data_IF_038050132210
#
_entry.id   IF_038050132210
#
_cell.length_a   1.000
_cell.length_b   1.000
_cell.length_c   1.000
_cell.angle_alpha   90.00
_cell.angle_beta   90.00
_cell.angle_gamma   90.00
#
_symmetry.space_group_name_H-M   'P 1'
#
loop_
_entity.id
_entity.type
_entity.pdbx_description
1 polymer ?
#
# COMPACT_ATOMS: atom_id res chain seq x y z
N UNK A 1 4.36 3.46 -25.63
CA UNK A 1 3.37 3.59 -25.04
C UNK A 1 4.21 3.69 -22.98
N UNK A 2 3.10 4.53 -22.39
CA UNK A 2 3.67 4.81 -20.81
C UNK A 2 3.25 3.88 -20.33
N UNK A 3 4.22 2.74 -19.87
CA UNK A 3 3.76 2.05 -18.76
C UNK A 3 3.79 2.33 -17.66
N UNK A 4 2.94 2.57 -16.45
CA UNK A 4 2.58 3.22 -15.55
C UNK A 4 3.94 2.96 -14.43
N UNK A 5 4.70 3.97 -14.02
CA UNK A 5 5.62 4.23 -13.66
C UNK A 5 5.59 3.80 -12.20
N UNK A 6 5.77 2.93 -11.08
CA UNK A 6 5.78 2.33 -9.84
C UNK A 6 7.29 3.01 -9.73
N UNK A 7 7.24 3.71 -8.11
CA UNK A 7 8.70 4.69 -7.95
C UNK A 7 8.96 3.49 -6.98
N UNK A 8 10.26 3.85 -6.23
CA UNK A 8 10.91 2.35 -5.67
C UNK A 8 10.52 2.51 -4.64
N UNK A 9 9.65 3.86 -4.15
CA UNK A 9 8.74 3.61 -2.23
C UNK A 9 7.62 2.55 -2.96
N UNK A 10 7.01 3.29 -3.78
CA UNK A 10 5.35 2.34 -4.22
C UNK A 10 6.25 1.02 -4.51
N UNK A 11 7.06 0.41 -4.80
CA UNK A 11 7.32 -1.09 -4.98
C UNK A 11 7.22 -1.29 -3.35
N UNK A 12 8.45 -0.73 -2.45
CA UNK A 12 8.91 -1.18 -1.51
C UNK A 12 6.76 -0.89 -0.25
N UNK A 13 6.13 -0.36 -0.91
CA UNK A 13 5.29 -0.43 -0.33
C UNK A 13 3.94 -1.36 -0.67
N UNK A 14 3.99 -1.73 -1.89
CA UNK A 14 3.53 -2.95 -2.17
C UNK A 14 3.92 -4.51 -1.61
N UNK A 15 5.24 -4.61 -1.96
CA UNK A 15 5.48 -5.79 -1.47
C UNK A 15 5.73 -5.75 0.42
N UNK A 16 5.61 -4.63 0.95
CA UNK A 16 5.32 -4.74 2.49
C UNK A 16 3.92 -5.25 2.42
N UNK A 17 2.88 -4.66 1.90
CA UNK A 17 1.39 -4.81 2.22
C UNK A 17 1.32 -6.25 1.61
N UNK A 18 1.36 -6.62 0.39
CA UNK A 18 1.72 -8.26 -0.31
C UNK A 18 2.45 -8.93 1.36
N UNK A 19 3.52 -8.91 1.75
CA UNK A 19 4.10 -9.71 2.99
C UNK A 19 2.84 -9.61 4.24
N UNK A 20 2.62 -9.12 4.38
CA UNK A 20 1.23 -8.19 5.31
C UNK A 20 -0.57 -9.12 5.18
N UNK A 21 -0.42 -9.23 4.22
CA UNK A 21 -1.59 -9.69 3.56
C UNK A 21 -1.60 -10.84 3.69
N UNK A 22 -0.19 -11.92 3.34
CA UNK A 22 0.25 -13.34 3.08
C UNK A 22 0.04 -13.51 4.97
N UNK A 23 0.88 -13.18 5.84
CA UNK A 23 0.82 -13.26 7.09
C UNK A 23 -0.47 -13.50 8.03
N UNK A 24 -1.17 -12.39 7.25
CA UNK A 24 -2.46 -12.53 8.33
C UNK A 24 -3.83 -13.31 6.84
N UNK A 25 -3.47 -13.37 5.72
CA UNK A 25 -4.49 -13.99 4.91
C UNK A 25 -5.61 -13.19 4.57
N UNK A 26 -4.84 -11.94 4.77
CA UNK A 26 -6.04 -11.09 4.09
C UNK A 26 -7.65 -10.62 4.68
N UNK A 27 -7.27 -11.11 5.80
CA UNK A 27 -8.32 -11.23 7.58
C UNK A 27 -8.12 -9.75 7.84
N UNK A 28 -6.89 -9.38 8.26
CA UNK A 28 -7.02 -8.45 9.20
C UNK A 28 -6.12 -7.37 7.89
N UNK A 29 -6.92 -5.81 8.20
CA UNK A 29 -5.81 -5.32 7.87
C UNK A 29 -5.02 -4.44 7.53
N UNK A 30 -3.93 -3.72 7.16
CA UNK A 30 -2.98 -3.36 7.06
C UNK A 30 -2.76 -2.15 7.97
N UNK A 31 -1.70 -1.80 8.71
CA UNK A 31 -1.91 -0.97 9.94
C UNK A 31 -1.00 0.83 8.62
N UNK A 32 -1.56 1.92 8.79
CA UNK A 32 -1.07 2.73 8.22
C UNK A 32 0.25 3.20 8.93
N UNK A 33 0.30 2.99 10.69
CA UNK A 33 1.17 3.00 11.50
C UNK A 33 2.36 2.63 10.91
N UNK A 34 2.20 1.32 11.26
CA UNK A 34 2.91 0.25 11.21
C UNK A 34 3.85 0.12 9.78
N UNK A 35 2.86 0.44 8.73
CA UNK A 35 3.82 1.05 7.14
C UNK A 35 4.87 2.11 7.36
N UNK A 36 4.51 2.86 7.91
CA UNK A 36 5.25 4.29 8.30
C UNK A 36 6.27 4.00 9.16
N UNK A 37 6.41 3.06 9.99
CA UNK A 37 7.49 2.59 11.03
C UNK A 37 8.23 1.70 10.16
N UNK A 38 7.78 0.56 9.41
CA UNK A 38 8.83 -0.73 8.53
C UNK A 38 9.34 0.68 7.50
N UNK A 39 8.91 1.68 6.73
CA UNK A 39 9.51 1.55 5.99
C UNK A 39 10.45 2.94 6.37
N UNK A 40 10.39 3.84 7.45
CA UNK A 40 11.18 4.76 8.00
C UNK A 40 11.28 6.02 7.59
N UNK A 41 10.57 6.09 6.34
CA UNK A 41 10.29 7.07 5.68
C UNK A 41 9.77 8.45 6.20
N UNK A 42 9.69 9.37 5.05
CA UNK A 42 8.59 10.51 5.41
C UNK A 42 7.27 10.52 5.00
N UNK A 43 6.50 10.66 6.54
CA UNK A 43 4.96 10.42 6.60
C UNK A 43 4.78 10.94 5.28
N UNK A 44 4.82 12.30 4.78
CA UNK A 44 4.25 12.94 3.84
C UNK A 44 4.55 12.06 2.49
N UNK A 45 5.83 11.54 2.05
CA UNK A 45 5.92 11.00 1.13
C UNK A 45 5.29 9.76 0.58
N UNK A 46 5.16 9.25 1.85
CA UNK A 46 3.83 7.88 2.48
C UNK A 46 2.46 8.21 1.66
N UNK A 47 2.11 9.19 2.43
CA UNK A 47 0.59 9.55 2.30
C UNK A 47 0.44 10.03 1.04
N UNK A 48 1.25 10.60 0.36
CA UNK A 48 1.14 10.88 -1.01
C UNK A 48 1.47 9.31 -2.24
N UNK A 49 2.28 8.63 -1.83
CA UNK A 49 2.27 7.41 -2.48
C UNK A 49 1.07 6.79 -2.80
N UNK A 50 0.52 6.44 -1.18
CA UNK A 50 -1.09 5.53 -0.74
C UNK A 50 -1.68 6.11 -1.56
N UNK A 51 -1.82 7.83 -1.42
CA UNK A 51 -3.28 8.61 -2.41
C UNK A 51 -3.01 8.16 -4.00
N UNK A 52 -1.88 7.71 -4.16
CA UNK A 52 -1.90 7.23 -6.13
C UNK A 52 -1.36 5.63 -6.02
N UNK A 53 -0.90 4.95 -5.44
CA UNK A 53 -1.73 4.01 -4.98
C UNK A 53 -3.28 3.60 -5.36
N UNK A 54 -3.84 4.10 -4.17
CA UNK A 54 -5.46 4.47 -4.25
C UNK A 54 -6.31 4.40 -5.57
N UNK A 55 -5.75 5.71 -5.90
CA UNK A 55 -6.41 6.32 -7.42
C UNK A 55 -5.69 5.60 -8.43
N UNK A 56 -5.04 4.64 -8.72
CA UNK A 56 -4.51 3.66 -9.56
C UNK A 56 -5.68 2.23 -9.57
N UNK A 57 -6.36 2.10 -8.05
CA UNK A 57 -7.00 0.98 -7.78
C UNK A 57 -6.36 -0.44 -7.37
N UNK A 58 -5.48 0.12 -6.71
CA UNK A 58 -4.48 -1.21 -6.35
C UNK A 58 -4.34 -1.29 -4.64
N UNK A 59 -4.81 -0.20 -4.14
CA UNK A 59 -4.96 -0.14 -2.27
C UNK A 59 -6.31 0.48 -2.12
N UNK A 60 -7.39 0.37 -0.92
CA UNK A 60 -7.94 0.61 -0.54
C UNK A 60 -7.42 1.18 0.88
N UNK A 61 -7.67 2.74 1.36
CA UNK A 61 -7.56 3.17 2.27
C UNK A 61 -9.08 2.94 3.25
N UNK A 62 -8.65 3.03 4.76
CA UNK A 62 -10.09 2.91 5.53
C UNK A 62 -9.80 4.07 6.08
N UNK A 63 -10.85 5.30 6.14
CA UNK A 63 -10.43 5.77 7.14
C UNK A 63 -11.16 6.26 8.41
N UNK A 64 -10.66 6.79 9.37
CA UNK A 64 -11.45 7.48 10.32
C UNK A 64 -13.09 8.50 10.09
N UNK A 65 -13.76 8.21 11.21
CA UNK A 65 -14.55 9.32 10.87
C UNK A 65 -13.74 10.76 11.09
N UNK A 66 -12.90 10.71 11.41
CA UNK A 66 -11.53 12.27 11.63
C UNK A 66 -11.27 12.39 9.86
N UNK A 67 -11.89 11.27 9.59
CA UNK A 67 -10.74 11.33 7.42
C UNK A 67 -9.03 10.98 7.94
N UNK A 68 -8.44 10.45 9.32
CA UNK A 68 -7.50 10.11 9.01
C UNK A 68 -7.18 8.81 8.78
N UNK A 69 -6.15 8.02 7.52
CA UNK A 69 -6.32 6.93 7.08
C UNK A 69 -5.46 6.11 8.22
N UNK A 70 -6.03 4.85 8.79
CA UNK A 70 -5.98 3.92 9.36
C UNK A 70 -5.72 2.81 9.01
N UNK A 71 -6.09 2.35 8.02
CA UNK A 71 -6.11 0.81 7.43
C UNK A 71 -5.98 0.56 5.88
N UNK A 72 -5.22 -0.24 5.90
CA UNK A 72 -5.01 -0.04 4.41
C UNK A 72 -5.24 -1.50 3.85
N UNK A 73 -5.61 -2.24 2.60
CA UNK A 73 -6.25 -3.06 2.05
C UNK A 73 -5.56 -3.13 0.48
N UNK A 74 -5.26 -4.30 0.07
CA UNK A 74 -4.96 -4.70 -1.21
C UNK A 74 -6.03 -5.19 -2.16
N UNK A 75 -6.08 -4.53 -3.39
CA UNK A 75 -7.05 -4.61 -4.05
C UNK A 75 -6.63 -6.42 -5.10
N UNK A 76 -7.90 -6.98 -5.58
CA UNK A 76 -7.23 -7.91 -6.46
C UNK A 76 -6.05 -7.34 -7.57
N UNK A 77 -6.98 -6.21 -8.18
CA UNK A 77 -5.13 -5.83 -8.64
C UNK A 77 -4.35 -5.01 -8.19
N UNK A 78 -4.06 -4.76 -7.20
CA UNK A 78 -2.76 -4.35 -6.46
C UNK A 78 -2.07 -5.88 -5.45
N UNK A 79 -3.04 -6.89 -5.41
CA UNK A 79 -2.50 -8.35 -5.31
C UNK A 79 -1.46 -8.87 -6.48
N UNK A 80 -2.19 -8.75 -7.99
CA UNK A 80 -0.86 -8.66 -8.88
C UNK A 80 -0.10 -7.67 -9.02
N UNK A 81 0.06 -6.83 -9.25
CA UNK A 81 0.92 -5.65 -9.12
C UNK A 81 2.17 -5.55 -8.08
N UNK A 82 1.76 -6.80 -7.14
CA UNK A 82 2.61 -6.06 -5.64
C UNK A 82 3.55 -7.35 -6.14
N UNK A 83 2.67 -9.07 -6.59
CA UNK A 83 3.29 -9.70 -6.92
C UNK A 83 4.21 -9.74 -7.79
N UNK A 84 4.01 -9.06 -9.02
CA UNK A 84 4.81 -8.59 -10.14
C UNK A 84 6.28 -7.88 -9.48
N UNK A 85 5.77 -7.32 -8.35
CA UNK A 85 7.04 -6.42 -7.84
C UNK A 85 7.88 -7.24 -7.17
N UNK A 86 7.64 -8.13 -6.93
CA UNK A 86 8.42 -9.37 -6.16
C UNK A 86 9.40 -9.86 -6.52
N UNK A 87 9.29 -9.74 -8.26
CA UNK A 87 10.14 -10.63 -8.87
C UNK A 87 11.43 -9.88 -9.18
#
# INVERSE_FOLDING_TARGET
MAAQRVSRLQKQMLRWLLADHHRTRGVIASSHEALVKALGGDKGNISHSLHTLEARGWIVLGRTPGGRTESLYLTPTGLEKASESCI
#
